data_IF_472524708746
#
_entry.id   IF_472524708746
#
_cell.length_a   1.000
_cell.length_b   1.000
_cell.length_c   1.000
_cell.angle_alpha   90.00
_cell.angle_beta   90.00
_cell.angle_gamma   90.00
#
_symmetry.space_group_name_H-M   'P 1'
#
loop_
_entity.id
_entity.type
_entity.pdbx_description
1 polymer ?
#
# COMPACT_ATOMS: atom_id res chain seq x y z
N UNK A 1 -6.95 -32.70 10.04
CA UNK A 1 -7.70 -31.24 10.50
C UNK A 1 -7.88 -30.38 8.98
N UNK A 2 -9.19 -30.63 8.92
CA UNK A 2 -9.15 -29.51 7.59
C UNK A 2 -9.05 -27.91 7.50
N UNK A 3 -7.75 -27.86 7.29
CA UNK A 3 -7.63 -26.22 7.08
C UNK A 3 -8.85 -25.09 6.61
N UNK A 4 -9.78 -24.66 7.46
CA UNK A 4 -10.74 -23.57 7.54
C UNK A 4 -10.09 -22.85 5.76
N UNK A 5 -11.20 -23.21 4.32
CA UNK A 5 -10.49 -22.24 3.50
C UNK A 5 -10.27 -20.81 3.72
N UNK A 6 -8.59 -20.56 3.43
CA UNK A 6 -8.81 -18.60 3.64
C UNK A 6 -9.47 -17.73 3.59
N UNK A 7 -10.70 -17.80 3.01
CA UNK A 7 -11.42 -16.88 2.68
C UNK A 7 -12.82 -16.70 3.92
N UNK A 8 -12.63 -18.17 4.46
CA UNK A 8 -13.80 -17.78 6.01
C UNK A 8 -12.97 -17.56 7.36
N UNK A 9 -11.68 -17.37 7.59
CA UNK A 9 -10.28 -16.21 8.46
C UNK A 9 -10.49 -15.19 8.01
N UNK A 10 -10.33 -14.98 6.38
CA UNK A 10 -9.85 -13.75 6.11
C UNK A 10 -11.26 -12.88 5.56
N UNK A 11 -12.20 -12.86 5.74
CA UNK A 11 -13.68 -12.38 5.09
C UNK A 11 -13.49 -10.75 4.57
N UNK A 12 -13.09 -10.26 5.08
CA UNK A 12 -13.04 -9.21 4.23
C UNK A 12 -11.48 -8.55 3.53
N UNK A 13 -10.79 -9.29 3.46
CA UNK A 13 -9.62 -9.42 2.29
C UNK A 13 -10.30 -10.42 1.65
N UNK A 14 -10.82 -11.55 1.74
CA UNK A 14 -11.65 -12.01 0.72
C UNK A 14 -12.59 -11.26 -0.30
N UNK A 15 -13.55 -10.15 0.50
CA UNK A 15 -14.10 -9.91 -0.20
C UNK A 15 -14.16 -8.50 -1.36
N UNK A 16 -12.96 -8.30 -0.75
CA UNK A 16 -11.91 -6.82 -0.82
C UNK A 16 -11.35 -7.44 -2.28
N UNK A 17 -10.50 -8.99 -2.29
CA UNK A 17 -10.26 -9.49 -3.40
C UNK A 17 -10.76 -9.90 -4.48
N UNK A 18 -12.22 -9.97 -4.19
CA UNK A 18 -13.60 -10.23 -5.23
C UNK A 18 -13.49 -8.45 -5.68
N UNK A 19 -13.81 -7.79 -5.21
CA UNK A 19 -13.84 -6.27 -5.86
C UNK A 19 -13.22 -5.89 -6.93
N UNK A 20 -11.50 -6.48 -6.42
CA UNK A 20 -10.62 -6.17 -7.28
C UNK A 20 -10.65 -7.09 -8.62
N UNK A 21 -11.28 -8.05 -9.02
CA UNK A 21 -11.44 -8.96 -9.37
C UNK A 21 -12.75 -8.59 -10.52
N UNK A 22 -13.47 -8.06 -9.84
CA UNK A 22 -15.12 -7.58 -10.81
C UNK A 22 -14.24 -6.16 -11.20
N UNK A 23 -13.61 -5.01 -10.97
CA UNK A 23 -13.12 -3.97 -11.14
C UNK A 23 -12.15 -4.16 -12.11
N UNK A 24 -11.36 -5.24 -12.13
CA UNK A 24 -9.61 -5.13 -13.08
C UNK A 24 -9.96 -6.15 -13.78
N UNK A 25 -10.70 -7.40 -13.68
CA UNK A 25 -10.51 -8.78 -13.95
C UNK A 25 -9.89 -9.66 -13.51
N UNK A 26 -10.03 -11.00 -13.38
CA UNK A 26 -9.24 -12.04 -13.13
C UNK A 26 -7.89 -11.84 -13.19
N UNK A 27 -7.71 -11.93 -15.03
CA UNK A 27 -6.63 -11.89 -15.47
C UNK A 27 -5.24 -10.84 -15.22
N UNK A 28 -5.60 -9.79 -14.51
CA UNK A 28 -5.02 -8.62 -14.05
C UNK A 28 -4.94 -9.03 -12.58
N UNK A 29 -5.37 -9.84 -11.76
CA UNK A 29 -5.48 -9.72 -10.24
C UNK A 29 -4.96 -11.06 -9.56
N UNK A 30 -5.13 -11.91 -10.35
CA UNK A 30 -5.07 -13.06 -9.74
C UNK A 30 -3.00 -13.53 -10.08
N UNK A 31 -2.25 -12.97 -11.00
CA UNK A 31 -1.05 -13.20 -11.09
C UNK A 31 -0.57 -12.20 -10.00
N UNK A 32 -0.61 -11.35 -9.32
CA UNK A 32 -0.58 -10.12 -8.39
C UNK A 32 -0.64 -11.12 -7.14
N UNK A 33 -1.60 -12.24 -7.21
CA UNK A 33 -2.05 -12.45 -5.31
C UNK A 33 -1.19 -13.82 -6.04
N UNK A 34 -0.68 -14.55 -7.19
CA UNK A 34 -0.53 -15.77 -6.99
C UNK A 34 1.41 -15.37 -6.80
N UNK A 35 1.86 -14.26 -7.08
CA UNK A 35 3.36 -13.98 -7.15
C UNK A 35 3.64 -13.47 -5.53
N UNK A 36 2.68 -13.06 -4.95
CA UNK A 36 2.34 -12.84 -3.66
C UNK A 36 2.75 -13.71 -2.48
N UNK A 37 1.63 -14.65 -2.61
CA UNK A 37 1.97 -15.81 -2.09
C UNK A 37 3.29 -16.93 -2.44
N UNK A 38 3.42 -16.82 -3.47
CA UNK A 38 4.71 -17.31 -4.26
C UNK A 38 6.13 -16.95 -3.43
N UNK A 39 6.14 -15.30 -2.53
CA UNK A 39 7.22 -15.11 -1.77
C UNK A 39 7.76 -13.75 -3.09
N UNK A 40 6.93 -13.34 -3.55
CA UNK A 40 7.37 -12.10 -4.26
C UNK A 40 6.52 -10.89 -3.66
N UNK A 41 7.22 -9.61 -3.67
CA UNK A 41 6.69 -8.89 -2.84
C UNK A 41 5.65 -7.75 -3.66
N UNK A 42 4.44 -8.51 -4.04
CA UNK A 42 3.28 -7.92 -5.02
C UNK A 42 1.66 -8.12 -4.76
N UNK A 43 1.67 -8.59 -3.61
CA UNK A 43 0.30 -8.84 -2.45
C UNK A 43 0.82 -8.88 -1.31
N UNK A 44 0.10 -8.67 0.02
CA UNK A 44 0.28 -8.79 1.48
C UNK A 44 -1.09 -8.06 1.90
N UNK A 45 -2.05 -9.02 2.84
CA UNK A 45 -3.15 -8.60 3.25
C UNK A 45 -2.53 -9.17 4.67
N UNK A 46 -3.58 -8.40 5.50
CA UNK A 46 -3.31 -9.29 7.21
C UNK A 46 -4.96 -8.19 7.11
N UNK A 47 -5.50 -9.51 8.35
CA UNK A 47 -6.84 -9.31 8.80
C UNK A 47 -6.75 -10.19 10.06
N UNK A 48 -7.32 -9.53 11.18
CA UNK A 48 -7.58 -10.64 12.42
C UNK A 48 -6.15 -10.93 12.85
N UNK A 49 -5.13 -10.47 12.74
CA UNK A 49 -3.90 -10.89 13.20
C UNK A 49 -3.23 -12.04 12.58
N UNK A 50 -3.79 -12.80 11.40
CA UNK A 50 -3.50 -13.28 10.29
C UNK A 50 -2.82 -12.64 9.26
N UNK A 51 -1.89 -12.77 8.54
CA UNK A 51 -1.25 -12.18 7.48
C UNK A 51 -0.47 -13.10 6.33
N UNK A 52 -0.73 -12.65 4.92
CA UNK A 52 -0.62 -13.63 3.55
C UNK A 52 -0.05 -13.06 2.91
N UNK A 53 0.74 -13.40 1.81
CA UNK A 53 1.44 -12.86 1.01
C UNK A 53 2.65 -12.66 1.48
N UNK A 54 3.41 -11.88 0.71
CA UNK A 54 4.92 -11.41 0.81
C UNK A 54 5.02 -10.00 1.07
N UNK A 55 4.99 -9.28 2.21
CA UNK A 55 5.10 -7.58 2.19
C UNK A 55 5.87 -7.18 1.44
N UNK A 56 5.62 -5.87 0.81
CA UNK A 56 6.77 -5.23 0.24
C UNK A 56 7.96 -5.18 1.32
N UNK A 57 9.02 -6.01 2.01
CA UNK A 57 10.02 -5.55 3.14
C UNK A 57 10.19 -4.03 2.52
N UNK A 58 11.25 -3.31 3.10
CA UNK A 58 12.16 -1.91 3.00
C UNK A 58 12.42 -2.00 1.96
N UNK A 59 12.01 -3.04 0.88
CA UNK A 59 12.51 -2.90 -0.80
C UNK A 59 12.71 -1.37 -1.26
N UNK A 60 13.26 -0.65 -0.71
CA UNK A 60 13.11 0.66 -0.52
C UNK A 60 13.56 1.57 0.62
N UNK A 61 14.29 1.23 1.65
CA UNK A 61 14.93 1.96 2.48
C UNK A 61 15.20 3.26 1.92
N UNK A 62 15.92 3.18 0.39
CA UNK A 62 16.16 4.30 -0.19
C UNK A 62 15.24 5.20 -0.91
N UNK A 63 13.69 4.95 -1.08
CA UNK A 63 13.13 6.05 -1.29
C UNK A 63 11.61 5.62 -0.54
N UNK A 64 11.91 5.47 0.45
CA UNK A 64 10.67 6.20 1.35
C UNK A 64 10.24 7.10 0.96
N UNK A 65 8.80 7.66 0.65
CA UNK A 65 8.66 8.79 0.50
C UNK A 65 9.06 9.46 1.97
N UNK A 66 10.18 10.43 1.94
CA UNK A 66 10.70 11.18 2.76
C UNK A 66 10.05 12.24 3.34
N UNK A 67 8.64 12.40 4.22
CA UNK A 67 8.32 13.90 4.14
C UNK A 67 8.95 14.97 4.50
N UNK A 68 9.91 14.62 5.06
CA UNK A 68 11.03 15.68 5.66
C UNK A 68 11.41 16.48 4.35
N UNK A 69 11.72 15.64 2.74
CA UNK A 69 12.36 16.31 1.81
C UNK A 69 10.89 17.62 1.01
N UNK A 70 10.08 16.95 1.52
CA UNK A 70 8.57 18.04 1.36
C UNK A 70 8.45 19.21 1.46
N UNK A 71 9.54 19.47 2.91
CA UNK A 71 9.74 20.82 3.44
C UNK A 71 10.97 21.46 2.27
N UNK A 72 11.97 21.10 1.71
CA UNK A 72 12.80 21.43 1.10
C UNK A 72 12.77 22.12 -0.40
N UNK A 73 11.66 21.57 -0.92
CA UNK A 73 11.00 22.72 -2.16
C UNK A 73 10.79 24.22 -1.53
N UNK A 74 11.75 24.44 -1.78
CA UNK A 74 11.51 26.21 -1.92
C UNK A 74 11.02 26.33 -3.49
N UNK A 75 9.34 26.40 -2.69
CA UNK A 75 8.56 26.24 -3.74
C UNK A 75 8.00 27.83 -4.34
N UNK A 76 8.52 28.74 -3.33
CA UNK A 76 9.09 30.21 -3.52
C UNK A 76 10.59 30.42 -3.20
N UNK A 77 10.92 31.72 -3.88
CA UNK A 77 12.07 32.55 -3.27
C UNK A 77 12.29 33.20 -1.91
N UNK A 78 13.10 32.33 -1.12
CA UNK A 78 13.10 32.30 -0.21
C UNK A 78 12.61 31.74 1.14
N UNK A 79 11.83 30.53 0.83
CA UNK A 79 10.36 30.35 1.38
C UNK A 79 10.93 28.55 2.22
N UNK A 80 11.34 28.56 3.30
CA UNK A 80 11.34 27.86 4.31
C UNK A 80 10.13 26.26 4.31
N UNK A 81 9.34 26.45 3.82
CA UNK A 81 7.99 25.36 3.85
C UNK A 81 8.03 24.87 4.86
N UNK A 82 8.02 25.93 5.82
CA UNK A 82 7.52 25.87 7.80
C UNK A 82 5.46 25.69 7.66
N UNK A 83 5.21 26.67 6.13
CA UNK A 83 3.72 26.77 6.16
C UNK A 83 2.73 25.34 5.98
N UNK A 84 3.52 23.92 5.48
CA UNK A 84 3.00 22.97 4.96
C UNK A 84 2.36 21.63 5.43
N UNK A 85 1.59 21.77 5.61
CA UNK A 85 0.28 21.30 6.40
C UNK A 85 -0.39 22.09 7.54
N UNK A 86 -0.28 23.44 7.19
CA UNK A 86 -0.97 24.21 7.87
C UNK A 86 -2.21 24.76 7.69
N UNK A 87 -2.61 24.91 6.45
CA UNK A 87 -3.85 25.27 5.85
C UNK A 87 -3.12 26.45 5.30
N UNK A 88 -2.47 27.07 5.67
CA UNK A 88 -1.53 28.45 4.84
C UNK A 88 -1.09 28.92 3.97
N UNK A 89 -1.85 29.68 3.18
CA UNK A 89 -1.34 29.84 1.78
C UNK A 89 -0.35 30.70 1.54
N UNK A 90 0.41 30.55 0.50
CA UNK A 90 1.57 31.79 0.40
C UNK A 90 0.53 32.72 -0.32
N UNK A 91 1.30 34.38 0.05
CA UNK A 91 0.57 35.76 -0.49
C UNK A 91 1.64 35.86 -1.64
N UNK A 92 0.85 35.78 -2.48
CA UNK A 92 1.09 36.44 -4.35
C UNK A 92 2.08 37.24 -4.15
#
# INVERSE_FOLDING_TARGET
>A
MSAKPLREEMPEVARFIDALRDAFGRDSVDPSLSRGLGGEPLFFAAEAGRRIGTALADAGAGQAWHAVCVHDRYYCQGCDGSCVGTEQRCAR
#
